data_IF_242914758142
#
_entry.id   IF_242914758142
#
_cell.length_a   1.000
_cell.length_b   1.000
_cell.length_c   1.000
_cell.angle_alpha   90.00
_cell.angle_beta   90.00
_cell.angle_gamma   90.00
#
_symmetry.space_group_name_H-M   'P 1'
#
loop_
_entity.id
_entity.type
_entity.pdbx_description
1 polymer ?
#
# COMPACT_ATOMS: atom_id res chain seq x y z
N UNK A 1 -4.97 3.58 -12.54
CA UNK A 1 -5.97 2.54 -12.84
C UNK A 1 -6.68 2.00 -11.02
N UNK A 2 -8.04 2.06 -11.06
CA UNK A 2 -8.64 1.83 -9.54
C UNK A 2 -8.93 0.20 -9.84
N UNK A 3 -8.16 -0.77 -9.06
CA UNK A 3 -8.32 -2.04 -8.85
C UNK A 3 -9.93 -2.15 -8.16
N UNK A 4 -10.72 -2.52 -9.06
CA UNK A 4 -12.14 -3.31 -8.73
C UNK A 4 -11.73 -4.58 -8.24
N UNK A 5 -11.94 -4.34 -6.52
CA UNK A 5 -11.84 -5.53 -5.24
C UNK A 5 -13.16 -5.71 -5.11
N UNK A 6 -13.10 -7.15 -4.94
CA UNK A 6 -14.16 -8.25 -3.94
C UNK A 6 -13.61 -8.27 -2.56
N UNK A 7 -14.97 -8.19 -1.43
CA UNK A 7 -14.51 -8.66 -0.12
C UNK A 7 -13.23 -9.85 0.08
N UNK A 8 -12.01 -9.82 0.18
CA UNK A 8 -10.89 -10.66 1.04
C UNK A 8 -11.51 -11.48 2.32
N UNK A 9 -11.31 -12.76 1.73
CA UNK A 9 -11.56 -13.93 3.09
C UNK A 9 -10.17 -13.79 3.80
N UNK A 10 -9.42 -13.51 3.74
CA UNK A 10 -7.76 -13.62 4.24
C UNK A 10 -7.94 -12.46 5.67
N UNK A 11 -8.61 -11.06 4.87
CA UNK A 11 -8.78 -10.10 6.40
C UNK A 11 -10.01 -10.64 7.15
N UNK A 12 -10.71 -10.71 6.62
CA UNK A 12 -12.19 -11.74 7.20
C UNK A 12 -11.72 -12.81 8.48
N UNK A 13 -10.91 -13.61 7.75
CA UNK A 13 -10.03 -14.94 9.04
C UNK A 13 -9.21 -13.69 9.57
N UNK A 14 -8.79 -13.07 9.20
CA UNK A 14 -7.13 -12.23 10.33
C UNK A 14 -7.85 -11.47 11.53
N UNK A 15 -9.09 -10.70 10.91
CA UNK A 15 -10.12 -9.94 12.17
C UNK A 15 -10.36 -11.31 13.04
N UNK A 16 -11.61 -12.09 12.58
CA UNK A 16 -12.13 -13.36 13.58
C UNK A 16 -10.81 -13.67 13.83
N UNK A 17 -9.85 -14.21 13.89
CA UNK A 17 -8.70 -14.84 14.81
C UNK A 17 -8.24 -13.96 15.74
N UNK A 18 -8.28 -12.62 15.71
CA UNK A 18 -8.33 -11.15 16.62
C UNK A 18 -6.77 -10.68 16.48
N UNK A 19 -5.90 -10.86 15.36
CA UNK A 19 -4.99 -10.46 14.72
C UNK A 19 -5.16 -9.28 14.02
N UNK A 20 -6.04 -8.73 13.90
CA UNK A 20 -6.27 -6.87 13.65
C UNK A 20 -7.37 -6.72 14.24
N UNK A 21 -7.26 -6.01 15.28
CA UNK A 21 -8.30 -5.69 16.20
C UNK A 21 -8.32 -3.66 16.29
N UNK A 22 -9.21 -3.19 16.49
CA UNK A 22 -9.66 -1.64 16.86
C UNK A 22 -8.94 -1.18 18.09
N UNK A 23 -8.67 -1.77 18.94
CA UNK A 23 -7.90 -1.42 20.14
C UNK A 23 -6.60 -1.57 19.95
N UNK A 24 -5.90 -1.73 18.78
CA UNK A 24 -4.50 -2.04 18.95
C UNK A 24 -4.11 -0.64 18.50
N UNK A 25 -2.62 -0.47 18.24
CA UNK A 25 -1.99 0.75 17.49
C UNK A 25 -2.53 0.62 16.03
N UNK A 26 -2.93 1.57 15.28
CA UNK A 26 -3.10 1.86 14.12
C UNK A 26 -1.71 2.48 13.05
N UNK A 27 -1.56 1.92 12.29
CA UNK A 27 0.04 1.80 11.44
C UNK A 27 -0.61 2.17 9.53
N UNK A 28 0.64 3.27 9.55
CA UNK A 28 0.30 3.63 7.86
C UNK A 28 1.63 2.82 7.41
N UNK A 29 1.91 1.77 6.70
CA UNK A 29 2.56 1.46 5.80
C UNK A 29 2.75 1.31 4.46
N UNK A 30 3.73 2.02 4.24
CA UNK A 30 3.83 2.55 2.42
C UNK A 30 4.91 1.08 2.08
N UNK A 31 4.62 0.54 1.43
CA UNK A 31 4.41 -0.84 0.79
C UNK A 31 5.27 -0.45 -0.77
N UNK A 32 6.71 -0.66 -1.37
CA UNK A 32 7.00 -0.64 -2.63
C UNK A 32 6.74 -1.94 -3.20
N UNK A 33 6.50 -2.29 -4.37
CA UNK A 33 6.30 -4.04 -5.16
C UNK A 33 6.52 -3.62 -6.48
N UNK A 34 6.88 -4.65 -6.82
CA UNK A 34 7.07 -5.14 -8.23
C UNK A 34 5.65 -5.75 -8.84
N UNK A 35 5.26 -5.60 -9.82
CA UNK A 35 3.69 -5.73 -10.74
C UNK A 35 4.29 -6.90 -11.23
N UNK A 36 3.63 -8.11 -10.43
CA UNK A 36 3.54 -9.63 -10.71
C UNK A 36 2.77 -9.94 -12.17
N UNK A 37 3.80 -10.09 -13.00
CA UNK A 37 3.15 -9.83 -14.49
C UNK A 37 2.31 -11.60 -14.87
N UNK A 38 2.97 -12.34 -14.03
CA UNK A 38 2.25 -13.67 -14.10
C UNK A 38 1.06 -14.18 -13.45
N UNK A 39 1.00 -12.89 -12.29
CA UNK A 39 -0.40 -12.88 -11.25
C UNK A 39 -1.86 -12.11 -11.76
N UNK A 40 -1.30 -10.91 -12.87
CA UNK A 40 -1.95 -10.46 -13.68
C UNK A 40 -1.72 -9.58 -14.95
N UNK A 41 -2.61 -9.21 -15.53
CA UNK A 41 -1.90 -8.38 -16.64
C UNK A 41 -1.77 -7.04 -16.84
N UNK A 42 -0.48 -6.58 -15.80
CA UNK A 42 -0.39 -5.48 -15.26
C UNK A 42 0.28 -4.88 -16.55
N UNK A 43 0.04 -2.92 -17.29
CA UNK A 43 0.82 -2.83 -18.25
C UNK A 43 2.11 -2.94 -18.34
N UNK A 44 2.68 -3.17 -19.67
CA UNK A 44 4.11 -2.77 -19.54
C UNK A 44 5.20 -2.00 -18.82
N UNK A 45 4.17 -0.77 -18.61
CA UNK A 45 4.79 0.83 -18.55
C UNK A 45 5.14 1.22 -17.33
N UNK A 46 4.97 -0.10 -16.65
CA UNK A 46 5.41 0.24 -15.05
C UNK A 46 6.02 -0.80 -14.71
N UNK A 47 6.85 -0.74 -13.89
CA UNK A 47 7.63 -1.44 -13.24
C UNK A 47 7.50 -1.95 -12.17
N UNK A 48 6.62 -0.78 -10.94
CA UNK A 48 6.21 -0.80 -9.76
C UNK A 48 5.68 -0.24 -9.29
N UNK A 49 4.61 -0.36 -8.31
CA UNK A 49 3.71 0.39 -7.43
C UNK A 49 4.31 0.48 -6.35
N UNK A 50 3.35 1.66 -5.67
CA UNK A 50 3.69 2.40 -4.06
C UNK A 50 2.44 2.76 -3.61
N UNK A 51 2.00 1.74 -2.34
CA UNK A 51 0.74 1.81 -1.97
C UNK A 51 0.95 1.77 -0.48
N UNK A 52 -0.34 3.40 0.08
CA UNK A 52 -0.07 3.22 1.37
C UNK A 52 -0.62 1.91 1.99
N UNK A 53 -0.78 1.45 2.58
CA UNK A 53 -1.67 -0.09 3.76
C UNK A 53 -1.72 0.51 5.00
N UNK A 54 -3.19 0.74 5.37
CA UNK A 54 -3.30 1.25 7.02
C UNK A 54 -3.85 -0.17 7.78
N UNK A 55 -3.33 -0.38 8.74
CA UNK A 55 -3.52 -1.72 9.85
C UNK A 55 -3.75 -1.12 10.90
N UNK A 56 -4.45 -2.22 11.49
CA UNK A 56 -3.97 -2.02 13.25
C UNK A 56 -3.43 -3.26 13.63
N UNK A 57 -2.37 -3.10 14.11
CA UNK A 57 -0.89 -4.20 14.59
C UNK A 57 -0.39 -3.90 16.07
N UNK A 58 -0.31 -5.09 17.05
CA UNK A 58 0.59 -4.62 17.93
C UNK A 58 1.72 -4.00 18.04
N UNK A 59 2.57 -4.35 16.96
CA UNK A 59 4.33 -4.04 16.89
C UNK A 59 4.06 -3.86 15.41
N UNK A 60 5.26 -2.67 14.97
CA UNK A 60 6.19 -2.58 13.97
C UNK A 60 6.07 -3.66 12.85
N UNK A 61 7.29 -4.42 13.09
CA UNK A 61 6.74 -5.85 12.39
C UNK A 61 5.70 -6.76 11.68
N UNK A 62 4.26 -6.78 12.75
CA UNK A 62 3.50 -7.10 12.29
C UNK A 62 2.47 -6.38 11.38
N UNK A 63 2.72 -4.60 11.65
CA UNK A 63 2.11 -4.17 10.56
C UNK A 63 2.64 -3.98 9.02
N UNK A 64 4.10 -4.33 9.33
CA UNK A 64 4.49 -4.39 7.59
C UNK A 64 4.19 -5.78 7.38
N UNK A 65 4.15 -7.15 8.10
CA UNK A 65 4.01 -8.46 7.57
C UNK A 65 2.50 -8.47 6.87
N UNK A 66 2.04 -7.62 7.97
CA UNK A 66 0.24 -7.55 7.82
C UNK A 66 0.28 -6.71 6.31
N UNK A 67 0.45 -5.98 6.03
CA UNK A 67 0.44 -4.99 4.89
C UNK A 67 1.38 -5.73 3.25
N UNK A 68 2.69 -6.52 3.77
CA UNK A 68 3.26 -7.38 2.48
C UNK A 68 2.11 -8.66 2.17
N UNK A 69 1.39 -9.35 3.02
CA UNK A 69 0.37 -10.13 3.06
C UNK A 69 -0.83 -9.56 2.06
N UNK A 70 -1.24 -8.31 2.36
CA UNK A 70 -2.23 -7.60 1.58
C UNK A 70 -2.06 -7.34 0.18
N UNK A 71 -0.72 -7.24 -0.22
CA UNK A 71 -0.49 -6.83 -1.85
C UNK A 71 -0.02 -8.21 -1.93
N UNK A 72 0.47 -9.28 -1.63
CA UNK A 72 0.61 -10.53 -2.04
C UNK A 72 -0.52 -11.08 -2.78
N UNK A 73 -1.87 -11.14 -1.94
CA UNK A 73 -2.99 -10.70 -2.26
C UNK A 73 -3.67 -10.44 -3.55
N UNK A 74 -2.83 -9.36 -4.11
CA UNK A 74 -3.71 -8.80 -5.24
C UNK A 74 -2.40 -9.28 -6.71
N UNK A 75 -1.68 -9.91 -6.01
CA UNK A 75 -0.62 -9.88 -7.41
C UNK A 75 1.06 -8.82 -7.14
N UNK A 76 1.14 -8.20 -6.43
CA UNK A 76 2.35 -7.77 -6.59
C UNK A 76 3.25 -8.35 -5.39
N UNK A 77 4.26 -8.24 -5.79
CA UNK A 77 5.78 -8.72 -5.18
C UNK A 77 6.34 -7.65 -4.26
N UNK A 78 5.79 -7.47 -2.73
CA UNK A 78 6.38 -6.10 -2.22
C UNK A 78 8.32 -6.70 -2.09
N UNK A 79 8.70 -5.39 -2.16
CA UNK A 79 10.16 -5.40 -1.90
C UNK A 79 10.27 -4.74 -0.51
N UNK A 80 9.76 -3.58 -0.23
CA UNK A 80 10.08 -3.05 1.09
C UNK A 80 8.55 -2.51 1.76
N UNK A 81 8.37 -2.35 2.66
CA UNK A 81 7.25 -2.49 3.59
C UNK A 81 7.89 -1.35 5.07
N UNK A 82 7.61 0.30 4.99
CA UNK A 82 7.96 0.95 6.51
C UNK A 82 6.86 1.27 6.77
N UNK A 83 6.45 0.84 8.15
CA UNK A 83 5.40 1.45 9.30
C UNK A 83 5.63 2.30 9.90
N UNK A 84 4.61 3.28 9.24
CA UNK A 84 4.81 4.77 10.36
C UNK A 84 3.22 4.26 11.25
N UNK A 85 3.54 4.64 12.50
CA UNK A 85 2.35 5.08 13.53
C UNK A 85 1.49 6.22 12.98
N UNK A 86 0.10 6.25 12.86
CA UNK A 86 -0.47 7.60 12.60
C UNK A 86 -1.93 7.31 13.80
N UNK A 87 -2.52 8.44 13.60
CA UNK A 87 -4.00 8.14 14.06
C UNK A 87 -5.11 8.02 12.90
N UNK A 88 -5.75 6.90 13.02
CA UNK A 88 -6.67 6.84 12.16
C UNK A 88 -7.46 7.96 11.48
N UNK A 89 -7.79 7.89 10.84
CA UNK A 89 -8.94 9.61 10.32
C UNK A 89 -10.29 8.94 10.08
N UNK A 90 -10.55 7.45 10.48
CA UNK A 90 -11.67 6.97 11.68
C UNK A 90 -11.95 6.06 11.56
N UNK A 91 -11.92 5.65 13.21
CA UNK A 91 -12.02 4.12 13.40
C UNK A 91 -13.03 2.82 12.81
N UNK A 92 -12.24 1.83 12.18
CA UNK A 92 -12.89 0.93 11.39
C UNK A 92 -14.58 0.59 12.07
N UNK A 93 -15.27 0.53 11.49
CA UNK A 93 -16.92 0.39 12.00
C UNK A 93 -16.93 -0.89 11.24
N UNK A 94 -16.78 -1.71 10.21
CA UNK A 94 -16.39 -2.82 10.05
C UNK A 94 -15.51 -3.44 9.66
N UNK A 95 -15.34 -5.40 9.87
CA UNK A 95 -14.12 -6.08 9.58
C UNK A 95 -13.41 -5.68 8.26
N UNK A 96 -13.89 -5.58 6.94
CA UNK A 96 -12.92 -5.58 6.08
C UNK A 96 -12.44 -4.22 5.86
N UNK A 97 -12.72 -3.11 6.81
CA UNK A 97 -12.10 -1.82 6.76
C UNK A 97 -10.86 -1.93 8.14
N UNK A 98 -10.70 -3.04 8.14
CA UNK A 98 -9.62 -3.04 9.17
C UNK A 98 -8.08 -2.73 8.63
N UNK A 99 -8.27 -3.05 7.21
CA UNK A 99 -7.00 -3.34 6.63
C UNK A 99 -7.54 -2.05 5.33
N UNK A 100 -6.92 -0.83 5.03
CA UNK A 100 -7.45 0.16 3.92
C UNK A 100 -6.16 -0.14 3.44
N UNK A 101 -6.46 0.71 1.86
CA UNK A 101 -5.60 1.25 0.99
C UNK A 101 -5.42 2.40 0.43
N UNK A 102 -4.39 2.89 -0.03
CA UNK A 102 -4.33 4.17 -1.06
C UNK A 102 -4.58 3.33 -2.40
N UNK A 103 -4.83 4.39 -3.03
CA UNK A 103 -4.76 4.47 -4.48
C UNK A 103 -2.95 3.77 -4.85
N UNK A 104 -3.35 2.98 -5.86
CA UNK A 104 -1.45 2.76 -6.41
C UNK A 104 -0.91 4.26 -6.95
N UNK A 105 -0.10 4.03 -6.54
CA UNK A 105 1.19 5.18 -7.18
C UNK A 105 2.29 4.33 -8.44
N UNK A 106 1.83 4.33 -9.45
CA UNK A 106 3.26 3.35 -10.00
C UNK A 106 4.44 4.19 -10.61
N UNK A 107 5.04 2.93 -10.49
CA UNK A 107 7.12 3.51 -10.99
C UNK A 107 7.07 3.16 -12.03
N UNK A 108 7.87 4.05 -13.08
CA UNK A 108 8.43 3.78 -14.06
C UNK A 108 9.34 3.55 -14.33
N UNK A 109 10.25 2.67 -15.52
CA UNK A 109 11.68 2.81 -15.17
C UNK A 109 12.43 3.75 -15.35
N UNK A 110 13.77 4.13 -15.03
CA UNK A 110 14.41 5.41 -14.76
C UNK A 110 14.86 5.99 -16.15
N UNK A 111 14.50 4.87 -17.41
CA UNK A 111 15.31 5.41 -18.43
C UNK A 111 15.04 6.42 -19.56
N UNK A 112 13.50 6.78 -18.74
CA UNK A 112 12.73 7.79 -18.91
C UNK A 112 13.27 9.53 -18.36
N UNK A 113 14.00 9.40 -17.81
CA UNK A 113 14.61 10.37 -16.41
C UNK A 113 15.23 11.27 -17.25
N UNK A 114 15.87 11.07 -18.43
CA UNK A 114 16.53 11.93 -19.10
C UNK A 114 15.58 13.42 -19.72
N UNK A 115 14.72 13.63 -19.49
CA UNK A 115 14.30 14.74 -20.18
C UNK A 115 12.83 15.17 -19.11
N UNK A 116 13.14 14.51 -17.68
CA UNK A 116 12.09 15.70 -16.67
C UNK A 116 12.78 16.33 -15.68
N UNK A 117 14.63 16.41 -16.17
CA UNK A 117 15.09 17.61 -15.75
C UNK A 117 15.79 18.97 -16.79
N UNK A 118 14.81 19.75 -16.58
CA UNK A 118 14.85 21.03 -16.92
C UNK A 118 13.94 22.11 -16.61
N UNK A 119 13.28 22.52 -15.30
CA UNK A 119 12.99 24.06 -15.30
C UNK A 119 12.86 24.25 -13.54
N UNK A 120 13.88 24.28 -13.29
CA UNK A 120 14.33 24.66 -11.94
C UNK A 120 13.96 26.37 -12.51
N UNK A 121 13.06 26.97 -12.44
CA UNK A 121 13.11 28.52 -12.19
C UNK A 121 12.55 29.35 -11.07
N UNK A 122 13.32 29.95 -10.02
CA UNK A 122 12.81 30.30 -8.97
C UNK A 122 11.86 31.44 -9.65
N UNK A 123 10.52 31.81 -9.21
CA UNK A 123 9.93 32.90 -9.52
C UNK A 123 9.30 33.12 -7.67
N UNK A 124 10.63 34.25 -7.91
CA UNK A 124 10.13 35.49 -7.17
C UNK A 124 9.25 36.29 -7.56
N UNK A 125 8.42 36.39 -6.33
CA UNK A 125 7.73 37.66 -6.63
C UNK A 125 6.25 38.15 -5.86
N UNK A 126 6.12 38.50 -4.64
CA UNK A 126 5.06 39.37 -4.23
C UNK A 126 5.33 40.08 -3.28
#
# INVERSE_FOLDING_TARGET
MKLKRGLSRFWTFAFRAGLVRAHMPFWRVVVESKLDRRARAWSRRYDGAVTAVFVWARTIEEAEGLAVLALEEEGLEPITADAIKCPPAAAPKRTPQAVARSDLGFITNVDDEATAEGSSRRGAQA
#
